data_IF_510537298275
#
_entry.id   IF_510537298275
#
_cell.length_a   1.000
_cell.length_b   1.000
_cell.length_c   1.000
_cell.angle_alpha   90.00
_cell.angle_beta   90.00
_cell.angle_gamma   90.00
#
_symmetry.space_group_name_H-M   'P 1'
#
loop_
_entity.id
_entity.type
_entity.pdbx_description
1 polymer ?
#
# COMPACT_ATOMS: atom_id res chain seq x y z
N UNK A 1 -21.75 7.86 -8.85
CA UNK A 1 -22.80 6.46 -9.06
C UNK A 1 -22.34 5.71 -8.17
N UNK A 2 -22.94 5.63 -6.91
CA UNK A 2 -22.35 4.10 -6.38
C UNK A 2 -22.54 2.94 -7.35
N UNK A 3 -21.61 1.86 -7.19
CA UNK A 3 -21.30 0.93 -8.17
C UNK A 3 -21.17 -0.54 -6.96
N UNK A 4 -22.06 -1.10 -6.40
CA UNK A 4 -21.69 -2.41 -5.81
C UNK A 4 -21.36 -3.63 -6.08
N UNK A 5 -20.19 -4.15 -5.80
CA UNK A 5 -19.99 -5.62 -6.46
C UNK A 5 -20.82 -6.39 -5.46
N UNK A 6 -21.74 -7.15 -6.00
CA UNK A 6 -22.43 -8.47 -5.53
C UNK A 6 -22.07 -9.86 -5.33
N UNK A 7 -21.83 -10.34 -6.37
CA UNK A 7 -20.84 -11.45 -6.73
C UNK A 7 -19.98 -11.37 -7.49
N UNK A 8 -19.25 -13.05 -7.67
CA UNK A 8 -18.24 -13.15 -8.68
C UNK A 8 -18.17 -14.55 -8.89
N UNK A 9 -18.10 -14.95 -10.38
CA UNK A 9 -18.11 -16.36 -10.67
C UNK A 9 -17.15 -16.35 -12.07
N UNK A 10 -16.26 -17.04 -11.56
CA UNK A 10 -14.49 -17.76 -12.70
C UNK A 10 -15.32 -18.97 -13.57
N UNK A 11 -15.59 -19.19 -14.99
CA UNK A 11 -15.50 -20.24 -15.39
C UNK A 11 -14.51 -20.18 -16.66
N UNK A 12 -14.52 -21.46 -17.14
CA UNK A 12 -13.83 -21.91 -18.28
C UNK A 12 -14.01 -21.37 -19.88
N UNK A 13 -13.65 -21.36 -21.09
CA UNK A 13 -14.58 -20.79 -22.11
C UNK A 13 -15.33 -22.06 -22.69
N UNK A 14 -16.10 -23.09 -21.88
CA UNK A 14 -16.50 -23.71 -22.28
C UNK A 14 -18.25 -23.68 -21.94
N UNK A 15 -19.02 -23.93 -23.22
CA UNK A 15 -20.43 -23.84 -23.55
C UNK A 15 -21.23 -24.75 -22.12
N UNK A 16 -20.64 -25.51 -21.71
CA UNK A 16 -21.33 -26.53 -20.35
C UNK A 16 -21.80 -25.23 -19.03
N UNK A 17 -20.55 -24.31 -19.11
CA UNK A 17 -20.83 -23.49 -17.70
C UNK A 17 -22.15 -22.50 -18.16
N UNK A 18 -22.69 -21.86 -19.25
CA UNK A 18 -23.65 -20.88 -19.49
C UNK A 18 -24.84 -21.16 -18.18
N UNK A 19 -25.48 -22.38 -18.28
CA UNK A 19 -26.34 -23.06 -17.32
C UNK A 19 -26.20 -22.45 -16.04
N UNK A 20 -24.93 -23.43 -15.38
CA UNK A 20 -24.77 -23.03 -13.92
C UNK A 20 -24.29 -21.65 -13.74
N UNK A 21 -23.86 -20.57 -15.17
CA UNK A 21 -23.97 -18.99 -14.56
C UNK A 21 -24.97 -18.77 -14.85
N UNK A 22 -25.81 -18.54 -15.44
CA UNK A 22 -27.24 -18.39 -15.69
C UNK A 22 -27.90 -18.67 -14.04
N UNK A 23 -27.77 -19.92 -13.44
CA UNK A 23 -28.50 -20.13 -12.32
C UNK A 23 -27.79 -19.71 -11.25
N UNK A 24 -26.12 -19.03 -11.09
CA UNK A 24 -25.97 -17.93 -10.41
C UNK A 24 -26.52 -16.77 -10.77
N UNK A 25 -26.52 -16.29 -11.65
CA UNK A 25 -27.32 -14.56 -11.49
C UNK A 25 -29.11 -14.87 -11.15
N UNK A 26 -29.23 -16.07 -11.41
CA UNK A 26 -30.77 -16.42 -10.52
C UNK A 26 -30.84 -15.87 -8.72
N UNK A 27 -29.86 -16.97 -8.31
CA UNK A 27 -29.51 -16.95 -6.84
C UNK A 27 -29.64 -15.42 -6.53
N UNK A 28 -28.40 -14.74 -7.25
CA UNK A 28 -27.96 -13.52 -6.98
C UNK A 28 -28.92 -11.88 -6.88
N UNK A 29 -29.56 -12.70 -7.99
CA UNK A 29 -31.03 -11.61 -8.30
C UNK A 29 -32.27 -11.75 -7.77
N UNK A 30 -32.69 -13.25 -6.76
CA UNK A 30 -33.75 -13.19 -6.08
C UNK A 30 -33.65 -13.30 -4.49
N UNK A 31 -32.08 -12.67 -3.78
CA UNK A 31 -31.87 -11.95 -2.85
C UNK A 31 -32.15 -10.22 -3.43
N UNK A 32 -31.63 -9.83 -4.00
CA UNK A 32 -32.07 -8.35 -4.19
C UNK A 32 -33.35 -7.80 -4.35
N UNK A 33 -34.32 -8.66 -4.87
CA UNK A 33 -35.35 -7.96 -5.74
C UNK A 33 -35.55 -6.93 -6.28
N UNK A 34 -34.62 -6.49 -6.90
CA UNK A 34 -34.31 -5.02 -7.61
C UNK A 34 -35.12 -5.04 -9.11
N UNK A 35 -35.83 -6.12 -9.62
CA UNK A 35 -36.84 -5.96 -10.90
C UNK A 35 -37.94 -7.03 -10.75
N UNK A 36 -39.13 -6.43 -11.67
CA UNK A 36 -39.70 -7.16 -11.61
C UNK A 36 -39.70 -8.75 -12.13
N UNK A 37 -39.82 -9.45 -12.90
CA UNK A 37 -40.18 -10.99 -13.30
C UNK A 37 -39.78 -10.43 -15.08
N UNK A 38 -40.30 -10.24 -15.61
CA UNK A 38 -40.01 -9.95 -17.17
C UNK A 38 -38.91 -9.15 -17.51
N UNK A 39 -38.42 -7.84 -16.50
CA UNK A 39 -37.24 -7.57 -16.56
C UNK A 39 -36.14 -8.42 -16.67
N UNK A 40 -36.18 -8.88 -15.41
CA UNK A 40 -35.38 -10.35 -15.15
C UNK A 40 -35.30 -11.35 -15.87
N UNK A 41 -36.18 -11.43 -16.69
CA UNK A 41 -36.34 -12.62 -17.79
C UNK A 41 -35.32 -12.01 -18.83
N UNK A 42 -35.70 -10.23 -19.43
CA UNK A 42 -34.69 -9.83 -20.41
C UNK A 42 -33.13 -9.83 -20.76
N UNK A 43 -32.74 -9.69 -18.96
CA UNK A 43 -31.34 -9.50 -18.28
C UNK A 43 -30.91 -10.81 -18.88
N UNK A 44 -31.34 -12.03 -18.00
CA UNK A 44 -31.14 -13.40 -18.25
C UNK A 44 -31.16 -14.31 -19.35
N UNK A 45 -31.85 -13.29 -20.29
CA UNK A 45 -31.31 -13.82 -21.97
C UNK A 45 -30.59 -13.43 -22.39
N UNK A 46 -30.64 -12.18 -22.47
CA UNK A 46 -29.11 -11.23 -22.89
C UNK A 46 -27.70 -11.30 -22.24
N UNK A 47 -27.46 -11.77 -20.93
CA UNK A 47 -26.33 -12.40 -20.47
C UNK A 47 -26.13 -14.20 -21.03
N UNK A 48 -26.96 -14.65 -21.00
CA UNK A 48 -26.99 -16.30 -21.83
C UNK A 48 -26.42 -15.91 -23.46
N UNK A 49 -26.76 -14.95 -24.03
CA UNK A 49 -26.52 -14.99 -25.54
C UNK A 49 -25.03 -14.33 -25.75
N UNK A 50 -24.33 -13.46 -24.79
CA UNK A 50 -23.71 -12.61 -24.89
C UNK A 50 -22.25 -12.94 -23.95
N UNK A 51 -22.41 -14.01 -23.02
CA UNK A 51 -21.80 -15.66 -22.73
C UNK A 51 -21.17 -16.72 -23.41
N UNK A 52 -22.71 -16.99 -24.42
CA UNK A 52 -22.50 -17.93 -25.47
C UNK A 52 -21.38 -16.93 -26.52
N UNK A 53 -21.46 -16.33 -26.84
CA UNK A 53 -20.73 -15.26 -27.85
C UNK A 53 -19.16 -14.82 -27.40
N UNK A 54 -19.08 -14.58 -25.71
CA UNK A 54 -17.55 -14.39 -25.02
C UNK A 54 -16.93 -15.83 -25.36
N UNK A 55 -17.86 -16.68 -24.90
CA UNK A 55 -17.00 -18.38 -25.04
C UNK A 55 -16.80 -18.67 -26.41
N UNK A 56 -17.49 -18.78 -27.49
CA UNK A 56 -17.75 -18.73 -28.95
C UNK A 56 -16.25 -17.94 -29.27
N UNK A 57 -16.16 -17.06 -29.15
CA UNK A 57 -15.02 -15.94 -29.91
C UNK A 57 -13.76 -15.55 -28.85
N UNK A 58 -13.48 -14.98 -27.68
CA UNK A 58 -12.57 -14.72 -27.20
C UNK A 58 -11.54 -15.73 -26.95
N UNK A 59 -11.42 -17.05 -26.80
CA UNK A 59 -10.20 -17.38 -27.15
C UNK A 59 -10.23 -19.08 -28.22
N UNK A 60 -10.17 -18.74 -29.62
CA UNK A 60 -10.20 -19.97 -30.53
C UNK A 60 -9.43 -20.78 -30.85
N UNK A 61 -9.45 -21.83 -30.38
CA UNK A 61 -8.81 -22.89 -30.00
C UNK A 61 -7.91 -23.06 -29.17
N UNK A 62 -8.12 -22.12 -28.07
CA UNK A 62 -7.48 -22.11 -26.89
C UNK A 62 -8.36 -22.48 -25.44
N UNK A 63 -8.14 -22.78 -24.39
CA UNK A 63 -8.41 -22.24 -22.92
C UNK A 63 -8.14 -21.32 -22.63
N UNK A 64 -9.52 -20.91 -22.20
CA UNK A 64 -9.43 -19.22 -21.69
C UNK A 64 -10.33 -19.53 -20.31
N UNK A 65 -10.28 -18.04 -19.81
CA UNK A 65 -11.01 -17.67 -18.41
C UNK A 65 -11.92 -16.40 -19.02
N UNK A 66 -13.21 -16.62 -18.09
CA UNK A 66 -14.10 -15.81 -18.34
C UNK A 66 -14.81 -15.33 -16.76
N UNK A 67 -14.36 -13.86 -16.84
CA UNK A 67 -14.99 -13.84 -15.14
C UNK A 67 -16.35 -12.83 -15.37
N UNK A 68 -17.70 -13.18 -15.03
CA UNK A 68 -18.72 -12.83 -14.69
C UNK A 68 -19.36 -12.23 -13.22
N UNK A 69 -19.12 -10.92 -13.28
CA UNK A 69 -19.25 -10.02 -12.27
C UNK A 69 -20.72 -9.47 -12.36
N UNK A 70 -21.34 -9.25 -11.25
CA UNK A 70 -22.87 -8.48 -10.42
C UNK A 70 -22.30 -7.71 -10.08
N UNK A 71 -23.47 -6.22 -10.11
CA UNK A 71 -23.16 -5.58 -9.71
C UNK A 71 -24.62 -4.58 -9.43
N UNK A 72 -24.73 -4.15 -8.53
CA UNK A 72 -25.85 -3.40 -8.30
C UNK A 72 -25.57 -1.68 -8.17
N UNK A 73 -26.14 -0.90 -9.04
CA UNK A 73 -25.68 0.81 -8.99
C UNK A 73 -27.32 1.15 -8.19
N UNK A 74 -27.16 2.75 -8.07
CA UNK A 74 -28.83 3.34 -7.91
C UNK A 74 -29.81 3.31 -8.56
N UNK A 75 -29.76 3.08 -10.03
CA UNK A 75 -30.37 2.70 -11.09
C UNK A 75 -30.09 1.30 -11.40
N UNK A 76 -29.33 0.56 -12.14
CA UNK A 76 -28.88 -1.01 -13.18
C UNK A 76 -28.89 -1.51 -12.19
N UNK A 77 -29.00 -2.63 -12.23
CA UNK A 77 -28.56 -4.06 -12.22
C UNK A 77 -27.25 -4.50 -13.17
N UNK A 78 -26.21 -4.62 -13.07
CA UNK A 78 -25.46 -4.68 -13.74
C UNK A 78 -24.40 -6.19 -13.85
N UNK A 79 -24.78 -6.35 -15.01
CA UNK A 79 -23.50 -8.18 -15.55
C UNK A 79 -22.57 -7.80 -16.06
N UNK A 80 -21.67 -7.54 -15.81
CA UNK A 80 -20.20 -7.84 -16.67
C UNK A 80 -19.36 -9.13 -16.95
N UNK A 81 -19.38 -8.98 -18.42
CA UNK A 81 -18.40 -10.78 -18.39
C UNK A 81 -17.09 -10.30 -18.80
N UNK A 82 -16.02 -10.16 -18.30
CA UNK A 82 -14.56 -9.72 -18.48
C UNK A 82 -13.73 -11.10 -18.90
N UNK A 83 -13.01 -10.64 -19.87
CA UNK A 83 -12.44 -11.88 -20.13
C UNK A 83 -10.37 -11.05 -20.87
N UNK A 84 -9.50 -11.99 -21.24
CA UNK A 84 -8.34 -11.91 -21.80
C UNK A 84 -8.13 -12.49 -23.12
N UNK A 85 -9.26 -12.37 -23.83
CA UNK A 85 -9.07 -13.30 -25.07
C UNK A 85 -8.69 -12.31 -26.09
N UNK A 86 -9.39 -12.90 -28.04
CA UNK A 86 -8.93 -12.14 -28.70
C UNK A 86 -10.02 -10.66 -28.69
N UNK A 87 -9.75 -9.64 -28.91
CA UNK A 87 -10.18 -8.58 -28.63
C UNK A 87 -12.29 -8.51 -29.59
N UNK A 88 -12.69 -8.43 -29.45
CA UNK A 88 -14.09 -8.37 -29.88
C UNK A 88 -14.27 -7.02 -30.39
N UNK A 89 -14.36 -6.61 -31.37
CA UNK A 89 -14.90 -5.45 -31.97
C UNK A 89 -16.83 -5.51 -32.47
N UNK A 90 -17.31 -5.35 -31.47
CA UNK A 90 -18.95 -5.48 -31.81
C UNK A 90 -19.19 -4.36 -31.28
N UNK A 91 -19.75 -3.98 -32.53
CA UNK A 91 -20.41 -3.03 -32.09
C UNK A 91 -21.88 -3.22 -32.09
N UNK A 92 -22.90 -3.38 -31.46
CA UNK A 92 -24.25 -3.29 -30.97
C UNK A 92 -24.98 -2.85 -32.02
N UNK A 93 -24.57 -2.04 -32.84
CA UNK A 93 -25.42 -1.33 -34.34
C UNK A 93 -26.48 -2.72 -35.04
N UNK A 94 -27.24 -2.57 -34.93
CA UNK A 94 -28.18 -3.89 -36.24
C UNK A 94 -28.80 -2.66 -37.23
N UNK A 95 -28.58 -3.59 -38.80
CA UNK A 95 -29.91 -2.94 -39.88
C UNK A 95 -31.01 -3.36 -39.43
N UNK A 96 -31.82 -2.39 -39.37
CA UNK A 96 -33.62 -2.74 -39.00
C UNK A 96 -33.68 -3.39 -40.20
N UNK A 97 -33.35 -3.53 -41.48
CA UNK A 97 -33.93 -4.40 -42.57
C UNK A 97 -33.10 -5.65 -42.80
N UNK A 98 -32.22 -6.11 -42.53
CA UNK A 98 -31.62 -7.28 -42.05
C UNK A 98 -31.64 -7.69 -40.87
N UNK A 99 -32.29 -7.74 -40.03
CA UNK A 99 -32.09 -7.93 -38.69
C UNK A 99 -33.03 -9.95 -38.98
N UNK A 100 -33.55 -9.87 -40.29
CA UNK A 100 -34.39 -11.12 -40.26
C UNK A 100 -33.37 -12.16 -41.17
N UNK A 101 -32.61 -11.82 -41.16
CA UNK A 101 -31.23 -12.70 -42.88
C UNK A 101 -30.09 -12.63 -41.87
N UNK A 102 -29.89 -12.18 -41.29
CA UNK A 102 -28.44 -12.15 -40.45
C UNK A 102 -28.55 -12.08 -38.91
N UNK A 103 -27.70 -13.33 -38.36
CA UNK A 103 -27.91 -13.76 -37.00
C UNK A 103 -27.18 -12.81 -36.45
N UNK A 104 -25.78 -12.10 -36.29
CA UNK A 104 -25.75 -10.90 -35.36
C UNK A 104 -27.05 -9.54 -35.68
N UNK A 105 -26.67 -9.69 -36.51
CA UNK A 105 -27.92 -8.28 -36.68
C UNK A 105 -29.88 -8.69 -35.80
N UNK A 106 -29.79 -9.77 -35.89
CA UNK A 106 -30.83 -10.49 -34.85
C UNK A 106 -30.52 -10.18 -33.56
N UNK A 107 -29.41 -10.99 -33.27
CA UNK A 107 -28.97 -11.07 -31.77
C UNK A 107 -28.81 -9.42 -31.61
N UNK A 108 -27.97 -8.58 -32.36
CA UNK A 108 -28.03 -7.40 -31.65
C UNK A 108 -29.31 -6.48 -30.99
N UNK A 109 -30.25 -6.86 -32.27
CA UNK A 109 -31.68 -6.05 -32.01
C UNK A 109 -32.12 -6.63 -30.82
N UNK A 110 -32.04 -7.72 -30.48
CA UNK A 110 -32.78 -8.75 -29.22
C UNK A 110 -32.28 -7.70 -28.14
N UNK A 111 -30.76 -7.67 -28.11
CA UNK A 111 -30.28 -7.54 -27.16
C UNK A 111 -30.57 -6.18 -26.81
N UNK A 112 -30.72 -4.46 -27.77
CA UNK A 112 -31.20 -3.57 -27.73
C UNK A 112 -32.26 -3.79 -26.89
N UNK A 113 -33.46 -4.20 -27.72
CA UNK A 113 -34.84 -4.76 -26.77
C UNK A 113 -35.06 -5.02 -25.69
N UNK A 114 -33.89 -5.94 -25.30
CA UNK A 114 -33.92 -6.81 -23.94
C UNK A 114 -33.40 -5.71 -22.76
N UNK A 115 -32.39 -4.71 -23.15
CA UNK A 115 -31.89 -4.54 -22.04
C UNK A 115 -32.11 -2.81 -22.16
N UNK A 116 -31.18 -1.74 -21.11
CA UNK A 116 -31.51 -0.32 -20.87
C UNK A 116 -29.86 -0.09 -21.57
N UNK A 117 -28.92 -0.85 -21.75
CA UNK A 117 -27.94 -0.21 -22.14
C UNK A 117 -26.77 -1.39 -22.12
N UNK A 118 -26.11 -1.71 -22.95
CA UNK A 118 -25.23 -2.50 -23.54
C UNK A 118 -24.01 -1.89 -23.63
N UNK A 119 -22.46 -2.42 -23.44
CA UNK A 119 -21.31 -1.84 -23.94
C UNK A 119 -20.06 -2.78 -23.85
N UNK A 120 -19.23 -2.32 -24.63
CA UNK A 120 -17.74 -2.77 -24.36
C UNK A 120 -16.93 -2.26 -24.00
N UNK A 121 -15.67 -2.57 -23.31
CA UNK A 121 -14.84 -1.70 -22.99
C UNK A 121 -13.63 -2.42 -22.51
N UNK A 122 -12.55 -1.56 -23.31
CA UNK A 122 -10.99 -2.29 -23.46
C UNK A 122 -10.12 -2.04 -22.05
N UNK A 123 -9.79 -2.51 -21.44
CA UNK A 123 -8.77 -2.46 -19.91
C UNK A 123 -7.42 -2.80 -20.13
N UNK A 124 -6.78 -2.91 -20.92
CA UNK A 124 -5.76 -2.44 -21.21
C UNK A 124 -4.81 -4.01 -20.85
N UNK A 125 -4.21 -4.03 -20.52
CA UNK A 125 -3.31 -5.46 -19.77
C UNK A 125 -4.31 -6.45 -19.43
N UNK A 126 -5.66 -5.73 -18.75
CA UNK A 126 -7.01 -6.70 -18.27
C UNK A 126 -8.02 -7.25 -19.01
N UNK A 127 -7.41 -6.95 -20.28
CA UNK A 127 -8.21 -7.54 -21.39
C UNK A 127 -9.33 -6.90 -21.53
N UNK A 128 -10.79 -7.07 -22.05
CA UNK A 128 -11.68 -6.38 -22.13
C UNK A 128 -13.35 -7.30 -21.60
N UNK A 129 -14.27 -5.89 -21.03
CA UNK A 129 -15.06 -6.54 -20.39
C UNK A 129 -16.31 -6.10 -21.72
N UNK A 130 -17.19 -6.93 -21.24
CA UNK A 130 -18.35 -6.86 -21.84
C UNK A 130 -19.30 -6.60 -20.84
N UNK A 131 -20.70 -5.21 -21.02
CA UNK A 131 -21.11 -5.90 -19.28
C UNK A 131 -23.06 -4.74 -20.18
N UNK A 132 -24.03 -5.35 -19.44
CA UNK A 132 -25.50 -5.24 -19.74
C UNK A 132 -25.78 -4.38 -18.59
N UNK A 133 -26.68 -3.41 -18.78
CA UNK A 133 -27.41 -2.74 -17.61
C UNK A 133 -29.41 -3.24 -18.13
N UNK A 134 -29.72 -3.38 -16.54
CA UNK A 134 -30.96 -3.36 -16.40
C UNK A 134 -31.71 -2.76 -15.47
N UNK A 135 -32.72 -1.79 -15.82
CA UNK A 135 -33.19 -0.50 -14.88
C UNK A 135 -33.33 -1.63 -14.13
N UNK A 136 -33.78 -0.65 -12.44
CA UNK A 136 -34.80 -1.53 -11.14
C UNK A 136 -35.59 -0.82 -10.78
N UNK A 137 -36.40 -1.32 -10.76
CA UNK A 137 -37.88 -0.54 -10.28
C UNK A 137 -37.68 0.47 -9.05
N UNK A 138 -37.35 -0.04 -7.64
CA UNK A 138 -37.35 0.34 -6.90
C UNK A 138 -35.82 0.75 -6.48
N UNK A 139 -35.37 2.34 -6.57
CA UNK A 139 -34.06 2.82 -6.00
C UNK A 139 -34.26 2.10 -4.71
N UNK A 140 -32.75 1.56 -4.65
CA UNK A 140 -32.50 0.75 -3.05
C UNK A 140 -31.87 1.91 -2.46
N UNK A 141 -32.40 2.52 -1.28
CA UNK A 141 -31.94 3.28 -0.38
C UNK A 141 -30.84 2.64 -0.05
N UNK A 142 -29.71 2.56 -0.30
CA UNK A 142 -28.26 2.02 1.10
C UNK A 142 -28.54 2.30 1.73
N UNK A 143 -29.54 2.33 3.43
CA UNK A 143 -28.83 2.35 4.78
C UNK A 143 -27.92 1.84 4.77
N UNK A 144 -26.86 3.09 5.58
CA UNK A 144 -25.61 2.98 5.87
C UNK A 144 -25.81 1.62 6.45
N UNK A 145 -24.94 0.60 6.93
CA UNK A 145 -24.82 -0.26 7.93
C UNK A 145 -25.21 0.07 8.96
N UNK A 146 -26.50 -0.63 9.73
CA UNK A 146 -26.97 0.00 11.48
C UNK A 146 -25.87 0.10 12.09
N UNK A 147 -25.28 1.14 12.35
CA UNK A 147 -24.46 1.28 13.29
C UNK A 147 -24.60 -0.15 14.21
N UNK A 148 -23.29 -1.19 14.49
CA UNK A 148 -23.25 -2.18 15.45
C UNK A 148 -24.22 -1.84 16.59
N UNK A 149 -24.85 -2.96 17.45
CA UNK A 149 -25.64 -2.29 18.41
C UNK A 149 -24.82 -1.85 19.64
N UNK A 150 -25.19 -1.00 20.19
CA UNK A 150 -24.23 -0.01 21.40
C UNK A 150 -23.85 -1.35 22.13
N UNK A 151 -22.78 -1.66 21.79
CA UNK A 151 -21.92 -2.82 22.72
C UNK A 151 -22.19 -2.25 24.10
N UNK A 152 -22.38 -3.41 24.90
CA UNK A 152 -21.64 -3.25 26.63
C UNK A 152 -20.46 -2.95 26.88
N UNK A 153 -20.90 -1.77 27.55
CA UNK A 153 -19.60 -0.90 27.77
C UNK A 153 -18.17 -1.84 27.81
N UNK A 154 -17.47 -1.54 26.88
CA UNK A 154 -16.47 -1.82 26.36
C UNK A 154 -15.48 -2.07 27.90
N UNK A 155 -14.83 -3.41 27.73
CA UNK A 155 -13.90 -3.65 29.30
C UNK A 155 -12.60 -2.59 28.46
N UNK A 156 -12.58 -1.69 29.46
CA UNK A 156 -11.18 -0.90 29.29
C UNK A 156 -9.70 -1.44 29.69
N UNK A 157 -9.81 -2.22 30.43
CA UNK A 157 -8.70 -2.55 31.15
C UNK A 157 -7.71 -3.62 30.25
N UNK A 158 -6.45 -3.02 29.66
CA UNK A 158 -6.16 -3.41 28.36
C UNK A 158 -4.62 -4.02 28.84
N UNK A 159 -3.93 -5.14 28.38
CA UNK A 159 -2.85 -6.31 28.96
C UNK A 159 -2.46 -5.93 27.61
N UNK A 160 -0.67 -5.99 27.28
CA UNK A 160 -0.16 -5.92 25.88
C UNK A 160 0.54 -6.94 26.00
N UNK A 161 0.82 -8.01 25.31
CA UNK A 161 1.26 -9.44 25.22
C UNK A 161 1.92 -9.58 24.05
N UNK A 162 3.06 -10.59 24.09
CA UNK A 162 3.51 -11.21 22.74
C UNK A 162 2.47 -12.15 21.75
N UNK A 163 2.77 -11.44 20.59
CA UNK A 163 2.12 -12.90 19.85
C UNK A 163 2.76 -14.28 19.73
N UNK A 164 2.81 -15.48 19.89
CA UNK A 164 3.05 -16.74 20.24
C UNK A 164 2.50 -17.71 19.82
N UNK A 165 1.31 -17.96 19.99
CA UNK A 165 0.29 -19.07 19.24
C UNK A 165 -0.22 -18.75 17.89
N UNK A 166 -0.83 -19.57 16.94
CA UNK A 166 -1.64 -19.54 15.58
C UNK A 166 -2.60 -18.80 16.01
N UNK A 167 -3.41 -18.99 16.85
CA UNK A 167 -4.73 -17.96 17.10
C UNK A 167 -4.26 -16.82 17.06
N UNK A 168 -2.72 -16.21 18.05
CA UNK A 168 -2.69 -15.04 18.36
C UNK A 168 -2.06 -14.36 16.82
N UNK A 169 -1.34 -15.01 15.79
CA UNK A 169 -0.96 -14.47 14.72
C UNK A 169 -2.88 -14.15 13.90
N UNK A 170 -3.63 -15.41 14.04
CA UNK A 170 -4.86 -14.75 13.09
C UNK A 170 -5.37 -13.72 13.67
N UNK A 171 -5.50 -13.71 14.69
CA UNK A 171 -6.02 -12.31 15.87
C UNK A 171 -5.24 -10.95 15.23
N UNK A 172 -3.89 -11.06 14.87
CA UNK A 172 -2.81 -10.20 14.43
C UNK A 172 -3.40 -9.80 12.97
N UNK A 173 -3.56 -10.66 11.97
CA UNK A 173 -3.95 -10.53 10.93
C UNK A 173 -5.31 -9.83 10.89
N UNK A 174 -5.87 -10.35 11.63
CA UNK A 174 -7.85 -9.50 11.95
C UNK A 174 -7.39 -8.42 12.01
N UNK A 175 -6.66 -7.87 12.67
CA UNK A 175 -6.54 -6.37 13.39
C UNK A 175 -6.01 -5.85 11.72
N UNK A 176 -4.77 -6.34 11.27
CA UNK A 176 -3.88 -5.52 10.00
C UNK A 176 -5.28 -5.43 8.95
N UNK A 177 -6.38 -6.71 8.80
CA UNK A 177 -7.01 -6.74 7.61
C UNK A 177 -8.44 -5.71 7.79
N UNK A 178 -8.90 -5.19 9.35
CA UNK A 178 -9.36 -4.40 10.10
C UNK A 178 -9.36 -2.85 9.26
N UNK A 179 -7.96 -2.56 9.37
CA UNK A 179 -7.58 -1.12 8.60
C UNK A 179 -7.63 -1.31 7.00
N UNK A 180 -6.99 -2.19 6.78
CA UNK A 180 -6.22 -2.05 5.48
C UNK A 180 -6.89 -3.00 4.19
N UNK A 181 -7.60 -3.89 5.07
CA UNK A 181 -8.51 -4.90 4.28
C UNK A 181 -6.85 -5.97 3.24
N UNK A 182 -6.97 -6.25 2.12
CA UNK A 182 -5.86 -7.11 1.76
C UNK A 182 -4.72 -5.75 0.90
N UNK A 183 -4.89 -4.42 1.06
CA UNK A 183 -4.13 -3.93 0.55
C UNK A 183 -3.02 -3.20 1.28
N UNK A 184 -2.26 -4.16 2.72
CA UNK A 184 -1.05 -3.59 2.67
C UNK A 184 -0.18 -4.16 2.40
N UNK A 185 1.25 -3.21 2.61
CA UNK A 185 2.23 -3.36 1.14
C UNK A 185 3.20 -4.87 1.67
N UNK A 186 3.03 -5.02 3.13
CA UNK A 186 3.71 -6.70 3.48
C UNK A 186 2.25 -7.85 3.32
N UNK A 187 2.72 -8.01 1.90
CA UNK A 187 1.36 -9.26 1.83
C UNK A 187 1.46 -10.72 3.18
N UNK A 188 2.95 -11.13 2.81
CA UNK A 188 3.45 -11.92 3.72
C UNK A 188 3.04 -11.85 4.99
N UNK A 189 2.78 -10.74 5.61
CA UNK A 189 1.51 -10.81 7.04
C UNK A 189 0.57 -11.60 7.39
N UNK A 190 -0.15 -11.75 5.70
CA UNK A 190 -1.95 -11.95 5.71
C UNK A 190 -1.81 -14.13 5.87
N UNK A 191 -0.98 -14.39 5.43
CA UNK A 191 -0.08 -15.84 5.42
C UNK A 191 0.28 -16.46 7.22
N UNK A 192 -0.31 -17.08 7.78
CA UNK A 192 -0.27 -17.25 9.03
C UNK A 192 1.53 -18.32 9.37
N UNK A 193 1.87 -18.97 8.51
CA UNK A 193 2.93 -20.04 8.41
C UNK A 193 4.23 -19.06 8.22
N UNK A 194 4.02 -17.52 6.98
CA UNK A 194 4.94 -16.28 6.71
C UNK A 194 4.73 -15.80 7.89
N UNK A 195 3.74 -15.21 8.65
CA UNK A 195 3.92 -14.58 9.93
C UNK A 195 4.75 -15.25 10.59
N UNK A 196 4.57 -16.25 11.24
CA UNK A 196 5.26 -17.40 12.29
C UNK A 196 6.84 -17.55 12.25
N UNK A 197 7.04 -17.62 10.48
CA UNK A 197 8.42 -17.95 10.72
C UNK A 197 9.28 -16.44 10.73
N UNK A 198 8.46 -15.26 10.31
CA UNK A 198 9.27 -13.96 10.40
C UNK A 198 9.32 -13.60 11.92
N UNK A 199 8.47 -14.44 13.09
CA UNK A 199 8.74 -14.17 14.51
C UNK A 199 9.97 -14.86 14.78
N UNK A 200 9.46 -16.45 14.12
CA UNK A 200 10.89 -17.25 14.98
C UNK A 200 12.23 -16.61 14.33
N UNK A 201 12.40 -16.17 13.08
CA UNK A 201 13.32 -15.40 12.18
C UNK A 201 13.91 -14.68 13.18
N UNK A 202 13.37 -13.42 13.72
CA UNK A 202 13.36 -12.26 14.72
C UNK A 202 13.15 -11.28 13.84
N UNK A 203 12.68 -11.42 12.33
CA UNK A 203 12.44 -10.09 11.37
C UNK A 203 11.64 -9.32 12.21
N UNK A 204 10.35 -9.89 13.43
CA UNK A 204 9.63 -9.14 13.69
C UNK A 204 9.44 -9.25 15.05
N UNK A 205 9.30 -8.37 16.00
CA UNK A 205 8.44 -8.84 17.22
C UNK A 205 7.17 -8.35 16.86
N UNK A 206 5.78 -9.10 17.26
CA UNK A 206 4.64 -8.71 16.85
C UNK A 206 3.92 -9.15 18.67
N UNK A 207 3.20 -7.94 18.63
CA UNK A 207 2.13 -7.54 20.09
C UNK A 207 0.53 -8.05 20.27
N UNK A 208 -0.44 -8.35 20.77
CA UNK A 208 -1.53 -7.56 20.81
C UNK A 208 -2.08 -6.98 22.05
N UNK A 209 -2.74 -6.13 21.92
CA UNK A 209 -3.35 -5.35 23.19
C UNK A 209 -5.00 -6.24 23.19
N UNK A 210 -4.88 -6.77 24.39
CA UNK A 210 -6.27 -7.70 24.75
C UNK A 210 -7.04 -6.82 25.87
N UNK A 211 -8.43 -7.64 26.19
CA UNK A 211 -8.76 -6.46 27.43
C UNK A 211 -9.04 -7.70 28.13
N UNK A 212 -9.49 -8.17 29.44
CA UNK A 212 -9.66 -8.81 30.50
C UNK A 212 -11.12 -9.86 29.68
N UNK A 213 -11.58 -9.67 28.73
CA UNK A 213 -12.73 -10.53 28.00
C UNK A 213 -12.06 -11.34 27.04
N UNK A 214 -10.57 -11.12 26.77
CA UNK A 214 -9.51 -11.81 25.46
C UNK A 214 -10.05 -11.21 24.42
N UNK A 215 -10.90 -10.05 24.32
CA UNK A 215 -11.20 -9.24 22.87
C UNK A 215 -10.31 -8.59 22.72
N UNK A 216 -9.42 -9.06 21.41
CA UNK A 216 -8.55 -7.65 20.62
C UNK A 216 -8.21 -6.44 20.52
N UNK A 217 -8.09 -5.79 20.79
CA UNK A 217 -8.29 -4.43 20.82
C UNK A 217 -7.46 -3.76 19.87
N UNK A 218 -6.18 -4.08 19.44
CA UNK A 218 -5.46 -3.64 18.45
C UNK A 218 -3.94 -4.77 18.41
N UNK A 219 -2.95 -4.26 17.71
CA UNK A 219 -1.94 -4.39 16.94
C UNK A 219 -0.66 -3.60 17.01
N UNK A 220 0.46 -4.03 17.35
CA UNK A 220 1.63 -3.42 16.68
C UNK A 220 2.68 -4.52 16.56
N UNK A 221 3.71 -3.94 16.24
CA UNK A 221 5.18 -5.21 15.86
C UNK A 221 6.32 -3.99 15.85
N UNK A 222 7.47 -5.29 16.40
CA UNK A 222 8.91 -4.16 16.38
C UNK A 222 9.67 -4.94 15.00
N UNK A 223 9.37 -4.24 13.84
CA UNK A 223 10.46 -4.57 12.54
C UNK A 223 11.80 -4.20 12.68
N UNK A 224 12.50 -5.42 12.43
CA UNK A 224 14.21 -5.25 12.22
C UNK A 224 14.52 -5.72 10.75
N UNK A 225 15.32 -4.76 10.52
CA UNK A 225 16.15 -4.99 8.79
C UNK A 225 17.89 -4.95 9.55
N UNK A 226 18.49 -5.18 8.36
CA UNK A 226 19.97 -5.83 8.83
C UNK A 226 20.43 -3.82 8.72
N UNK A 227 20.11 -3.06 8.34
CA UNK A 227 20.59 -1.38 8.34
C UNK A 227 20.45 -1.24 9.78
N UNK A 228 19.24 -2.15 10.47
CA UNK A 228 18.40 -1.33 11.98
C UNK A 228 18.28 -2.32 13.21
N UNK A 229 19.09 -3.33 13.18
CA UNK A 229 19.06 -4.72 13.46
C UNK A 229 18.76 -3.94 15.55
N UNK A 230 19.61 -2.67 15.86
CA UNK A 230 19.45 -2.21 17.16
C UNK A 230 18.68 -1.13 17.36
N UNK A 231 18.00 -0.56 15.99
CA UNK A 231 16.83 0.34 16.13
C UNK A 231 15.73 -0.10 15.19
N UNK A 232 14.75 -1.09 15.88
CA UNK A 232 13.88 -1.57 15.23
C UNK A 232 12.54 -0.19 15.02
N UNK A 233 11.61 -0.77 14.10
CA UNK A 233 10.76 0.06 13.33
C UNK A 233 9.35 -0.31 14.20
N UNK A 234 8.74 0.76 14.82
CA UNK A 234 7.22 -0.02 14.88
C UNK A 234 6.46 0.10 14.16
N UNK A 235 5.93 -0.73 13.84
CA UNK A 235 4.93 -1.19 12.71
C UNK A 235 3.99 -1.81 12.93
N UNK A 236 3.05 -1.61 11.83
CA UNK A 236 1.50 -2.61 11.93
C UNK A 236 0.66 -2.20 12.86
N UNK A 237 1.00 -1.01 13.33
CA UNK A 237 -0.24 -0.08 14.62
C UNK A 237 -1.25 -0.11 14.11
N UNK A 238 -2.31 -1.15 14.72
CA UNK A 238 -3.62 -1.00 14.21
C UNK A 238 -4.49 -0.85 15.57
N UNK A 239 -5.34 0.09 15.53
CA UNK A 239 -6.03 0.07 16.96
C UNK A 239 -7.71 -0.13 16.13
N UNK A 240 -8.27 -1.53 17.25
CA UNK A 240 -9.88 -1.57 16.28
C UNK A 240 -10.80 -0.61 16.19
N UNK A 241 -11.45 -0.21 15.81
CA UNK A 241 -12.46 1.30 16.03
C UNK A 241 -12.77 1.43 17.22
N UNK A 242 -14.19 0.17 17.73
CA UNK A 242 -14.39 0.26 19.08
C UNK A 242 -13.31 0.67 20.29
N UNK A 243 -12.19 0.64 20.10
CA UNK A 243 -10.79 0.76 21.24
C UNK A 243 -10.64 1.93 20.62
N UNK A 244 -10.57 3.17 20.05
CA UNK A 244 -9.94 4.37 19.55
C UNK A 244 -10.53 5.20 20.33
N UNK A 245 -9.60 5.94 21.19
CA UNK A 245 -9.42 7.28 22.02
C UNK A 245 -9.30 6.80 23.20
N UNK A 246 -9.08 5.41 23.63
CA UNK A 246 -8.80 4.93 24.68
C UNK A 246 -7.28 4.82 25.37
N UNK A 247 -6.21 5.63 24.60
CA UNK A 247 -4.87 6.05 24.64
C UNK A 247 -3.88 4.35 24.20
N UNK A 248 -4.88 3.61 24.05
CA UNK A 248 -3.89 2.66 23.12
C UNK A 248 -2.43 2.85 22.24
N UNK A 249 -2.37 4.00 21.55
CA UNK A 249 -1.13 4.21 21.06
C UNK A 249 -0.19 4.35 21.97
N UNK A 250 -0.34 5.82 22.74
CA UNK A 250 0.41 6.22 23.84
C UNK A 250 0.66 4.53 25.12
N UNK A 251 -0.17 3.85 25.07
CA UNK A 251 0.12 2.62 25.99
C UNK A 251 1.62 1.31 24.63
N UNK A 252 0.90 1.48 23.56
CA UNK A 252 2.03 0.41 22.47
C UNK A 252 3.14 1.50 22.88
N UNK A 253 3.58 3.01 22.59
CA UNK A 253 4.95 3.25 22.86
C UNK A 253 5.66 3.59 23.82
N UNK A 254 5.00 3.52 25.10
CA UNK A 254 5.75 3.00 26.50
C UNK A 254 5.58 1.49 26.59
N UNK A 255 5.23 0.96 25.63
CA UNK A 255 6.13 -0.48 26.09
C UNK A 255 6.86 -0.99 25.21
N UNK A 256 6.92 -0.06 23.69
CA UNK A 256 7.61 -0.80 23.21
C UNK A 256 9.40 0.05 23.66
N UNK A 257 9.31 1.23 24.19
CA UNK A 257 10.29 1.71 24.89
C UNK A 257 11.03 1.36 26.28
N UNK A 258 10.30 0.67 27.18
CA UNK A 258 10.42 -0.15 28.07
C UNK A 258 10.81 -1.40 27.40
N UNK A 259 10.73 -1.75 26.70
CA UNK A 259 10.93 -3.23 25.98
C UNK A 259 12.51 -3.17 25.19
N UNK A 260 12.35 -2.21 24.43
CA UNK A 260 13.88 -1.15 24.16
C UNK A 260 14.89 -1.30 24.92
N UNK A 261 14.40 -0.77 26.13
CA UNK A 261 15.51 -0.58 27.34
C UNK A 261 15.93 -1.75 27.61
N UNK A 262 15.33 -2.89 27.86
CA UNK A 262 14.73 -3.83 28.47
C UNK A 262 16.42 -5.24 27.28
N UNK A 263 15.69 -5.33 26.23
CA UNK A 263 16.40 -5.43 25.00
C UNK A 263 18.14 -5.07 24.89
N UNK A 264 18.30 -3.41 25.51
CA UNK A 264 19.36 -2.97 24.68
C UNK A 264 19.59 -1.93 23.55
N UNK A 265 17.90 -2.07 22.81
CA UNK A 265 17.85 -1.03 21.33
C UNK A 265 18.54 0.08 21.74
N UNK A 266 19.29 0.40 20.41
CA UNK A 266 20.19 2.04 20.86
C UNK A 266 19.00 2.99 20.79
N UNK A 267 17.56 2.69 19.37
CA UNK A 267 16.34 3.71 19.43
C UNK A 267 15.20 2.53 18.81
N UNK A 268 15.04 3.81 18.60
CA UNK A 268 13.13 3.62 18.06
C UNK A 268 12.74 4.13 17.06
N UNK A 269 12.57 3.37 15.76
CA UNK A 269 12.06 3.88 14.47
C UNK A 269 10.52 4.29 14.88
N UNK A 270 10.02 5.01 13.93
CA UNK A 270 8.51 5.09 13.38
C UNK A 270 8.19 5.85 12.19
N UNK A 271 7.47 5.40 11.40
CA UNK A 271 7.16 6.01 10.15
C UNK A 271 5.69 6.49 10.18
N UNK A 272 5.42 7.51 10.67
CA UNK A 272 3.99 8.47 10.63
C UNK A 272 3.79 8.63 9.14
N UNK A 273 2.14 8.44 8.58
CA UNK A 273 2.19 9.30 7.40
C UNK A 273 2.06 10.52 7.43
N UNK A 274 2.45 11.23 6.20
CA UNK A 274 2.55 12.14 6.19
C UNK A 274 0.73 13.21 5.08
N UNK A 275 -0.41 12.17 5.12
CA UNK A 275 -1.65 12.56 5.05
C UNK A 275 -2.65 13.44 5.80
N UNK A 276 -2.05 12.79 6.86
CA UNK A 276 -2.56 13.21 8.19
C UNK A 276 -2.02 13.57 9.33
N UNK A 277 -2.65 14.54 10.43
CA UNK A 277 -2.07 14.46 11.53
C UNK A 277 -1.59 13.56 12.74
N UNK A 278 -2.59 12.48 12.74
CA UNK A 278 -3.42 11.91 13.84
C UNK A 278 -1.71 11.03 14.24
N UNK A 279 -1.42 10.27 13.90
CA UNK A 279 -0.06 9.72 13.78
C UNK A 279 1.39 10.31 14.12
N UNK A 280 1.42 11.36 13.51
CA UNK A 280 2.45 12.45 13.79
C UNK A 280 2.40 12.91 14.86
N UNK A 281 1.00 13.79 15.48
CA UNK A 281 1.01 14.34 16.85
C UNK A 281 1.55 13.48 18.36
N UNK A 282 1.25 11.78 17.51
CA UNK A 282 1.06 10.52 18.85
C UNK A 282 2.65 10.42 18.94
N UNK A 283 3.18 10.47 17.50
CA UNK A 283 5.05 10.04 17.62
C UNK A 283 5.66 11.11 18.45
N UNK A 284 5.23 13.06 18.13
CA UNK A 284 5.49 13.81 18.50
C UNK A 284 5.50 13.35 20.47
N UNK A 285 4.25 13.39 20.50
CA UNK A 285 3.96 13.23 22.23
C UNK A 285 4.26 11.93 22.92
N UNK A 286 5.43 11.20 22.18
CA UNK A 286 6.10 10.27 22.84
C UNK A 286 7.59 10.37 22.17
N UNK A 287 7.66 11.43 22.33
CA UNK A 287 9.13 12.02 22.12
C UNK A 287 9.79 11.26 20.96
N UNK A 288 9.50 11.28 19.89
CA UNK A 288 10.48 11.17 18.49
C UNK A 288 10.59 12.29 17.89
N UNK A 289 11.48 12.26 17.65
CA UNK A 289 11.97 13.68 16.61
C UNK A 289 12.22 13.05 15.42
N UNK A 290 11.20 14.19 14.48
CA UNK A 290 11.18 14.14 13.00
C UNK A 290 12.80 14.20 11.97
N UNK A 291 13.33 12.94 11.68
CA UNK A 291 14.50 12.76 11.25
C UNK A 291 14.53 13.18 9.18
N UNK A 292 13.20 12.18 8.58
CA UNK A 292 13.36 12.11 6.73
C UNK A 292 11.91 12.17 6.78
N UNK A 293 11.89 12.94 5.55
CA UNK A 293 10.38 13.24 4.98
C UNK A 293 10.60 11.88 3.78
N UNK A 294 9.99 10.83 3.52
CA UNK A 294 9.96 10.12 2.40
C UNK A 294 8.65 9.93 1.58
N UNK A 295 8.84 10.74 0.65
CA UNK A 295 8.18 11.82 -0.60
C UNK A 295 7.33 9.89 -1.20
N UNK A 296 5.80 9.86 -1.37
CA UNK A 296 5.64 9.48 -2.43
C UNK A 296 5.95 7.75 -2.12
N UNK A 297 6.37 7.41 -0.39
CA UNK A 297 7.02 5.98 -0.93
C UNK A 297 6.35 5.14 -0.45
N UNK A 298 4.64 4.93 0.07
CA UNK A 298 3.83 3.74 -0.18
C UNK A 298 3.38 3.49 -1.64
N UNK A 299 2.73 2.55 -2.07
CA UNK A 299 2.42 2.01 -3.41
C UNK A 299 1.33 2.62 -3.22
N UNK A 300 0.47 2.88 -4.17
CA UNK A 300 -0.86 3.42 -4.68
C UNK A 300 -1.88 2.39 -4.52
N UNK A 301 -1.33 0.98 -4.42
CA UNK A 301 -2.26 -0.10 -4.22
C UNK A 301 -2.81 -0.20 -2.50
N UNK A 302 -2.62 0.86 -2.01
CA UNK A 302 -2.71 0.74 -0.34
C UNK A 302 -4.35 1.35 -0.35
N UNK A 303 -5.07 0.79 -0.17
CA UNK A 303 -6.60 1.22 0.60
C UNK A 303 -6.48 1.26 1.85
N UNK A 304 -6.83 2.67 2.69
CA UNK A 304 -7.33 2.79 3.74
C UNK A 304 -8.66 3.65 3.81
N UNK A 305 -9.19 4.15 4.72
CA UNK A 305 -10.17 5.14 4.79
C UNK A 305 -9.61 6.74 4.36
N UNK A 306 -8.43 6.73 4.50
CA UNK A 306 -7.78 7.83 4.12
C UNK A 306 -7.24 7.97 2.22
N UNK A 307 -7.01 6.60 2.30
CA UNK A 307 -6.40 6.73 0.55
C UNK A 307 -7.56 6.20 -0.22
N UNK A 308 -8.53 7.01 -1.00
CA UNK A 308 -9.12 6.42 -1.62
C UNK A 308 -9.18 6.51 -2.95
N UNK A 309 -8.04 7.18 -3.11
CA UNK A 309 -7.39 8.05 -4.94
C UNK A 309 -6.58 7.17 -5.88
N UNK A 310 -6.14 5.96 -5.13
CA UNK A 310 -5.01 5.39 -5.55
C UNK A 310 -3.53 6.05 -6.01
N UNK A 311 -3.45 7.01 -4.93
CA UNK A 311 -2.10 8.18 -4.90
C UNK A 311 -1.44 7.09 -4.03
N UNK A 312 0.49 7.20 -4.59
CA UNK A 312 1.38 6.95 -3.53
C UNK A 312 1.38 8.13 -2.59
N UNK A 313 1.58 7.23 -0.97
CA UNK A 313 1.42 7.91 -0.04
C UNK A 313 2.82 8.21 0.90
N UNK A 314 2.52 9.62 0.94
CA UNK A 314 4.13 9.75 1.80
C UNK A 314 4.23 9.66 2.92
N UNK A 315 5.45 9.06 3.47
CA UNK A 315 5.77 9.21 5.28
C UNK A 315 6.52 9.96 5.80
N UNK A 316 6.60 10.29 7.07
CA UNK A 316 7.51 10.62 7.58
C UNK A 316 8.34 9.75 8.64
N UNK A 317 10.06 9.81 8.85
CA UNK A 317 10.82 8.92 9.56
C UNK A 317 10.88 9.89 11.49
N UNK A 318 10.54 9.29 12.14
CA UNK A 318 10.71 9.96 13.53
C UNK A 318 11.91 8.97 14.46
N UNK A 319 12.26 9.30 15.09
CA UNK A 319 13.67 8.53 15.79
C UNK A 319 13.58 8.97 17.33
N UNK A 320 13.16 7.99 18.35
CA UNK A 320 13.64 7.76 19.91
C UNK A 320 14.96 7.35 20.14
N UNK A 321 15.97 8.13 20.58
CA UNK A 321 16.88 7.38 21.30
C UNK A 321 16.78 6.62 22.39
N UNK A 322 17.38 5.58 22.92
CA UNK A 322 17.17 4.82 24.02
C UNK A 322 17.98 4.74 25.23
N UNK A 323 19.17 4.61 23.82
CA UNK A 323 20.49 4.32 24.73
C UNK A 323 21.03 5.85 24.61
N UNK A 324 21.63 6.62 25.31
CA UNK A 324 22.31 8.24 25.37
C UNK A 324 23.79 8.18 25.40
N UNK A 325 24.03 6.65 25.78
CA UNK A 325 25.60 6.99 25.77
C UNK A 325 26.69 6.77 24.29
N UNK A 326 25.58 6.11 23.45
CA UNK A 326 25.94 6.08 21.99
C UNK A 326 26.98 6.99 21.60
N UNK A 327 28.00 7.32 20.75
CA UNK A 327 28.74 8.61 20.03
C UNK A 327 29.00 8.38 18.44
N UNK A 328 28.74 9.08 17.75
CA UNK A 328 28.84 8.08 16.21
C UNK A 328 29.80 9.67 16.06
N UNK A 329 30.83 8.99 14.78
CA UNK A 329 31.90 10.08 14.18
C UNK A 329 31.04 10.08 12.74
N UNK A 330 31.21 11.33 12.35
CA UNK A 330 30.30 11.53 10.94
C UNK A 330 31.10 12.47 10.47
N UNK A 331 30.77 12.69 9.03
CA UNK A 331 31.51 13.21 8.05
C UNK A 331 30.32 13.77 6.67
N UNK A 332 29.39 14.83 7.93
CA UNK A 332 28.49 15.25 6.79
C UNK A 332 28.86 16.44 5.70
N UNK A 333 27.96 16.10 4.61
CA UNK A 333 28.29 16.76 3.84
C UNK A 333 27.98 18.86 4.32
N UNK A 334 28.77 19.62 3.38
CA UNK A 334 28.61 20.37 3.57
C UNK A 334 27.32 21.61 3.84
N UNK A 335 26.49 21.09 2.76
CA UNK A 335 24.80 21.68 2.62
C UNK A 335 24.35 21.07 3.31
N UNK A 336 24.10 19.95 3.80
CA UNK A 336 23.53 19.54 4.97
C UNK A 336 24.18 19.84 6.16
N UNK A 337 25.60 19.85 6.44
CA UNK A 337 25.64 19.88 8.39
C UNK A 337 25.14 20.80 9.09
N UNK A 338 24.56 21.50 9.10
CA UNK A 338 23.80 22.24 9.89
C UNK A 338 22.16 21.40 10.04
N UNK A 339 21.55 20.91 9.32
CA UNK A 339 21.00 20.17 9.17
C UNK A 339 21.10 18.80 10.24
N UNK A 340 21.78 17.98 9.78
CA UNK A 340 22.64 16.92 10.37
C UNK A 340 22.60 16.91 11.97
N UNK A 341 23.74 17.82 12.36
CA UNK A 341 23.99 18.54 13.46
C UNK A 341 22.53 18.44 14.75
N UNK A 342 22.06 19.71 14.22
CA UNK A 342 20.56 19.98 14.64
C UNK A 342 20.15 18.49 14.83
N UNK A 343 19.89 17.47 14.15
CA UNK A 343 19.01 16.40 14.65
C UNK A 343 19.49 15.39 15.55
N UNK A 344 20.59 15.67 15.56
CA UNK A 344 21.55 14.82 16.58
C UNK A 344 21.49 15.31 17.60
N UNK A 345 21.31 16.65 17.87
CA UNK A 345 21.57 17.51 19.15
C UNK A 345 19.93 16.82 19.63
N UNK A 346 18.63 17.28 18.77
CA UNK A 346 17.30 17.37 19.18
C UNK A 346 17.11 15.83 19.62
N UNK A 347 17.78 14.16 18.79
CA UNK A 347 17.47 13.57 19.82
C UNK A 347 18.25 13.05 21.16
N UNK A 348 19.66 13.89 21.14
CA UNK A 348 20.70 13.28 21.94
C UNK A 348 21.80 12.63 21.79
N UNK A 349 21.91 12.60 20.84
CA UNK A 349 22.60 11.56 20.06
C UNK A 349 23.74 12.46 20.46
N UNK A 350 25.24 12.17 20.63
CA UNK A 350 26.64 12.54 20.74
C UNK A 350 27.25 12.01 19.43
N UNK A 351 28.17 13.04 18.87
CA UNK A 351 28.48 12.69 17.54
C UNK A 351 30.21 13.53 18.34
N UNK A 352 30.85 12.95 17.20
CA UNK A 352 32.22 13.57 16.67
C UNK A 352 32.36 14.51 15.49
N UNK A 353 32.34 15.74 15.38
CA UNK A 353 31.94 15.88 13.44
C UNK A 353 33.60 16.11 12.84
N UNK A 354 33.45 15.77 11.99
CA UNK A 354 34.47 15.50 10.96
C UNK A 354 34.19 16.27 9.44
N UNK A 355 35.30 17.03 9.11
CA UNK A 355 35.23 17.32 8.21
C UNK A 355 35.39 16.17 6.69
N UNK A 356 34.66 16.39 5.20
CA UNK A 356 35.25 15.11 4.55
C UNK A 356 36.70 14.97 4.31
N UNK A 357 37.04 13.93 3.57
CA UNK A 357 38.67 13.58 3.75
C UNK A 357 38.34 13.00 2.41
N UNK A 358 38.87 13.12 0.77
CA UNK A 358 39.29 12.13 -0.03
C UNK A 358 39.88 10.73 0.25
N UNK A 359 39.12 9.86 0.20
CA UNK A 359 39.98 8.18 0.64
C UNK A 359 39.20 7.40 -0.40
N UNK A 360 40.32 7.03 -1.43
CA UNK A 360 40.43 6.06 -2.13
C UNK A 360 40.27 4.38 -1.62
N UNK A 361 38.76 4.14 -1.76
CA UNK A 361 38.11 2.78 -1.76
C UNK A 361 37.93 2.26 -3.37
N UNK A 362 37.17 0.99 -3.54
CA UNK A 362 36.38 0.78 -4.15
C UNK A 362 34.93 0.70 -3.86
N UNK A 363 34.31 1.08 -4.56
CA UNK A 363 32.64 1.55 -4.54
C UNK A 363 31.90 0.37 -4.58
N UNK A 364 31.79 0.40 -3.31
CA UNK A 364 29.92 -0.61 -3.26
C UNK A 364 29.20 -0.24 -2.98
N UNK A 365 28.14 -1.00 -3.66
CA UNK A 365 26.81 -0.73 -3.39
C UNK A 365 25.55 -2.00 -3.62
N UNK A 366 24.77 -2.14 -2.53
CA UNK A 366 23.36 -3.04 -3.00
C UNK A 366 22.48 -2.15 -3.79
N UNK A 367 21.99 -3.08 -4.51
CA UNK A 367 20.50 -2.75 -5.09
C UNK A 367 19.51 -3.41 -5.34
N UNK A 368 18.30 -3.24 -4.20
CA UNK A 368 17.24 -3.84 -4.12
C UNK A 368 16.09 -3.44 -4.61
N UNK A 369 15.04 -4.19 -4.99
CA UNK A 369 14.29 -3.84 -5.81
C UNK A 369 13.46 -4.46 -5.25
N UNK A 370 12.02 -3.33 -4.59
CA UNK A 370 10.95 -3.70 -3.97
C UNK A 370 9.65 -3.65 -4.95
N UNK A 371 9.35 -4.51 -4.94
CA UNK A 371 7.90 -4.93 -6.36
C UNK A 371 6.58 -4.28 -5.66
N UNK A 372 6.80 -4.79 -4.20
CA UNK A 372 5.18 -4.13 -3.56
C UNK A 372 5.28 -2.89 -3.78
N UNK A 373 6.53 -2.36 -3.59
CA UNK A 373 6.37 -0.40 -3.51
C UNK A 373 7.48 0.21 -4.98
N UNK A 374 7.04 -0.37 -5.92
CA UNK A 374 7.44 -0.26 -7.09
C UNK A 374 8.73 0.78 -7.20
N UNK A 375 9.70 -0.09 -5.95
CA UNK A 375 10.77 1.09 -5.75
C UNK A 375 12.33 -0.20 -6.04
N UNK A 376 13.53 0.99 -6.44
CA UNK A 376 14.83 0.69 -5.71
C UNK A 376 15.26 1.28 -5.02
N UNK A 377 16.05 0.44 -3.85
CA UNK A 377 16.90 1.00 -2.80
C UNK A 377 18.42 0.73 -3.48
N UNK A 378 18.90 1.48 -3.81
CA UNK A 378 20.44 1.74 -3.76
C UNK A 378 21.21 2.05 -2.29
N UNK A 379 21.65 1.06 -1.61
CA UNK A 379 22.65 1.52 -0.20
C UNK A 379 24.01 1.21 -0.61
N UNK A 380 24.50 2.68 0.02
CA UNK A 380 26.24 2.68 -0.31
C UNK A 380 26.97 2.07 0.98
N UNK A 381 27.80 1.36 0.55
CA UNK A 381 28.67 0.54 1.50
C UNK A 381 30.10 1.04 1.58
N UNK A 382 30.36 1.45 0.87
CA UNK A 382 31.87 2.41 0.50
C UNK A 382 31.77 3.04 -0.95
N UNK A 383 33.00 4.01 -1.38
CA UNK A 383 33.08 5.03 -1.82
C UNK A 383 34.20 5.29 -2.48
N UNK A 384 34.34 4.89 -3.79
CA UNK A 384 35.60 5.31 -4.41
C UNK A 384 35.92 6.05 -5.47
N UNK A 385 36.52 5.91 -6.63
CA UNK A 385 36.69 6.74 -7.33
C UNK A 385 35.65 6.63 -8.55
N UNK A 386 34.69 5.49 -8.99
CA UNK A 386 34.09 5.49 -9.90
C UNK A 386 32.72 4.70 -9.20
N UNK A 387 32.27 5.77 -8.73
CA UNK A 387 31.32 6.15 -7.82
C UNK A 387 30.39 6.86 -8.49
N UNK A 388 30.91 7.07 -9.54
CA UNK A 388 29.95 8.11 -10.58
C UNK A 388 28.78 6.89 -11.67
N UNK A 389 29.93 6.03 -12.53
CA UNK A 389 29.89 4.91 -12.84
C UNK A 389 28.94 4.08 -12.08
N UNK A 390 29.18 3.67 -11.41
CA UNK A 390 28.08 2.71 -10.41
C UNK A 390 26.89 3.53 -10.25
N UNK A 391 27.25 4.39 -9.48
CA UNK A 391 25.31 4.91 -9.20
C UNK A 391 24.91 5.31 -10.63
N UNK A 392 24.86 5.51 -11.63
CA UNK A 392 24.92 5.47 -13.37
C UNK A 392 23.96 4.13 -13.34
N UNK A 393 25.16 3.30 -12.98
CA UNK A 393 25.04 2.00 -13.77
C UNK A 393 23.42 1.67 -12.75
N UNK A 394 23.46 1.20 -11.51
CA UNK A 394 22.26 1.40 -10.74
C UNK A 394 20.96 2.04 -10.85
N UNK A 395 20.93 3.25 -11.53
CA UNK A 395 19.75 3.96 -11.66
C UNK A 395 19.47 3.54 -12.93
N UNK A 396 20.05 3.03 -14.15
CA UNK A 396 19.65 2.80 -15.48
C UNK A 396 18.95 1.54 -14.79
N UNK A 397 19.87 0.07 -14.04
CA UNK A 397 19.51 -1.16 -13.49
C UNK A 397 17.47 -0.68 -13.05
N UNK A 398 17.47 0.48 -12.22
CA UNK A 398 15.71 0.63 -11.83
C UNK A 398 14.81 1.10 -12.94
N UNK A 399 15.64 1.79 -13.97
CA UNK A 399 14.97 2.34 -14.84
C UNK A 399 14.29 1.43 -16.05
N UNK A 400 15.48 0.04 -16.25
CA UNK A 400 14.45 -1.49 -16.57
C UNK A 400 13.87 -2.18 -15.99
N UNK A 401 14.09 -2.50 -14.52
CA UNK A 401 13.02 -2.25 -13.72
C UNK A 401 11.56 -1.70 -13.50
N UNK A 402 11.49 -0.64 -14.32
CA UNK A 402 10.31 0.12 -14.38
C UNK A 402 9.80 0.45 -12.60
N UNK A 403 11.13 0.53 -11.55
CA UNK A 403 10.77 1.45 -10.63
C UNK A 403 10.36 2.52 -10.69
N UNK A 404 9.24 3.53 -10.22
CA UNK A 404 9.03 4.12 -10.27
C UNK A 404 9.47 5.14 -9.31
N UNK A 405 9.91 4.95 -8.01
CA UNK A 405 11.02 5.50 -7.42
C UNK A 405 12.17 4.97 -7.14
N UNK A 406 13.27 5.93 -6.88
CA UNK A 406 14.57 5.37 -5.95
C UNK A 406 15.34 6.17 -5.05
N UNK A 407 15.25 5.38 -4.20
CA UNK A 407 16.01 5.78 -2.81
C UNK A 407 17.54 5.33 -3.02
N UNK A 408 18.76 6.66 -2.24
CA UNK A 408 19.22 6.41 -2.18
C UNK A 408 20.16 6.37 -1.17
N UNK A 409 20.85 5.78 -0.02
CA UNK A 409 20.98 5.89 1.40
C UNK A 409 22.61 5.46 1.43
N UNK A 410 22.78 6.71 2.07
CA UNK A 410 24.48 6.80 1.93
C UNK A 410 24.93 7.36 3.69
N UNK A 411 26.10 5.98 4.21
CA UNK A 411 26.34 6.44 5.09
C UNK A 411 27.04 7.68 5.48
N UNK A 412 26.98 8.43 6.81
CA UNK A 412 27.29 9.76 7.19
C UNK A 412 28.53 9.09 7.85
N UNK A 413 29.06 8.41 8.13
CA UNK A 413 30.31 7.63 8.86
C UNK A 413 31.27 7.42 8.00
N UNK A 414 31.04 7.90 6.78
CA UNK A 414 32.08 7.31 5.79
C UNK A 414 32.68 8.56 5.53
N UNK A 415 34.75 8.89 5.60
CA UNK A 415 34.95 10.15 5.33
C UNK A 415 34.44 10.86 3.96
N UNK A 416 34.40 9.63 3.19
CA UNK A 416 34.30 10.57 1.52
C UNK A 416 33.02 10.57 1.35
N UNK A 417 31.89 10.64 2.00
CA UNK A 417 30.19 11.01 2.17
C UNK A 417 29.64 11.98 1.00
N UNK A 418 30.45 13.26 1.32
CA UNK A 418 30.20 14.28 0.44
C UNK A 418 30.49 13.98 -0.77
N UNK A 419 31.40 13.50 -1.69
CA UNK A 419 31.46 12.83 -2.92
C UNK A 419 30.12 11.65 -3.42
N UNK A 420 29.58 11.47 -2.75
CA UNK A 420 28.73 10.11 -2.94
C UNK A 420 27.37 10.80 -3.27
N UNK A 421 27.12 12.44 -1.89
CA UNK A 421 25.94 13.16 -1.76
C UNK A 421 26.07 14.03 -3.38
N UNK A 422 26.80 14.57 -3.64
CA UNK A 422 27.29 15.57 -4.59
C UNK A 422 27.17 14.98 -5.98
N UNK A 423 27.40 13.31 -5.84
CA UNK A 423 27.18 13.13 -7.19
C UNK A 423 25.79 12.43 -7.42
N UNK A 424 24.96 12.44 -6.11
CA UNK A 424 23.71 11.79 -6.21
C UNK A 424 22.79 12.74 -6.14
N UNK A 425 23.14 14.23 -5.99
CA UNK A 425 22.15 15.04 -5.80
C UNK A 425 22.58 15.45 -7.83
N UNK A 426 23.63 15.79 -8.55
CA UNK A 426 23.80 15.89 -9.87
C UNK A 426 23.24 14.63 -11.09
N UNK A 427 22.94 13.90 -10.18
CA UNK A 427 21.80 12.75 -11.06
C UNK A 427 20.57 12.64 -10.81
N UNK A 428 20.19 14.06 -9.73
CA UNK A 428 19.11 14.64 -10.02
C UNK A 428 18.14 13.89 -8.60
N UNK A 429 18.82 13.25 -7.81
CA UNK A 429 18.54 12.80 -6.44
C UNK A 429 18.19 13.90 -5.31
N UNK A 430 16.94 14.25 -4.78
CA UNK A 430 16.55 15.17 -3.78
C UNK A 430 17.19 14.80 -2.48
N UNK A 431 17.59 15.69 -1.35
CA UNK A 431 17.61 15.07 -0.17
C UNK A 431 16.07 14.99 0.75
N UNK A 432 16.05 13.90 1.65
CA UNK A 432 14.91 13.80 1.76
C UNK A 432 15.12 13.81 3.39
N UNK A 433 16.49 13.69 4.14
CA UNK A 433 16.98 13.58 5.81
C UNK A 433 17.69 12.70 5.76
N UNK A 434 17.70 12.29 7.17
CA UNK A 434 18.52 11.62 7.76
C UNK A 434 18.19 10.61 8.89
N UNK A 435 18.55 9.11 8.91
CA UNK A 435 18.36 8.29 9.92
C UNK A 435 19.33 7.92 10.53
N UNK A 436 19.39 8.42 11.71
CA UNK A 436 20.66 8.17 12.99
C UNK A 436 20.04 6.89 13.62
N UNK A 437 21.44 6.67 14.56
CA UNK A 437 21.62 5.99 15.49
C UNK A 437 21.25 4.37 14.71
N UNK A 438 21.57 4.41 13.31
CA UNK A 438 21.62 2.73 13.03
C UNK A 438 22.31 1.84 13.75
N UNK A 439 22.36 0.80 13.41
CA UNK A 439 23.49 -0.54 13.30
C UNK A 439 25.01 0.07 13.56
N UNK A 440 25.57 0.31 12.47
CA UNK A 440 26.70 0.23 11.57
C UNK A 440 27.10 2.17 11.12
N UNK A 441 25.74 2.16 11.03
CA UNK A 441 26.10 4.06 10.55
C UNK A 441 25.17 4.44 10.32
N UNK A 442 25.10 5.91 10.72
CA UNK A 442 23.88 6.85 10.59
C UNK A 442 23.53 7.10 9.17
N UNK A 443 22.80 6.93 8.53
CA UNK A 443 22.68 7.55 6.93
C UNK A 443 22.13 8.67 6.57
N UNK A 444 22.19 9.00 5.27
CA UNK A 444 22.03 10.20 4.56
C UNK A 444 20.60 9.75 3.64
N UNK A 445 19.58 9.97 3.68
CA UNK A 445 18.30 9.35 2.80
C UNK A 445 17.81 10.59 1.49
N UNK A 446 18.44 10.20 0.50
CA UNK A 446 17.83 10.86 -1.00
C UNK A 446 17.00 10.12 -1.93
N UNK A 447 16.41 10.85 -2.33
CA UNK A 447 15.17 10.04 -3.31
C UNK A 447 15.26 10.63 -4.98
N UNK A 448 14.79 9.55 -5.60
CA UNK A 448 14.39 10.42 -7.16
C UNK A 448 13.60 9.67 -7.63
N UNK A 449 12.58 10.22 -8.21
CA UNK A 449 11.48 10.21 -9.03
C UNK A 449 11.54 10.01 -10.55
N UNK A 450 11.32 8.60 -11.30
CA UNK A 450 11.49 8.59 -12.49
C UNK A 450 10.08 9.11 -13.02
N UNK A 451 10.43 10.09 -14.10
CA UNK A 451 9.04 10.41 -15.16
C UNK A 451 8.05 11.22 -13.83
N UNK A 452 7.94 11.59 -12.69
CA UNK A 452 7.21 11.94 -11.81
C UNK A 452 8.39 13.62 -11.15
N UNK A 453 7.47 14.51 -10.53
CA UNK A 453 8.25 15.67 -9.78
C UNK A 453 7.69 15.36 -8.88
N UNK A 454 8.62 15.43 -7.12
CA UNK A 454 8.08 15.59 -5.91
C UNK A 454 7.18 16.77 -5.76
N UNK A 455 5.73 16.77 -4.76
CA UNK A 455 4.68 17.45 -4.64
C UNK A 455 4.60 17.65 -2.93
N UNK A 456 5.06 18.74 -2.76
CA UNK A 456 4.83 18.78 -1.28
C UNK A 456 3.73 19.36 -1.00
N UNK A 457 2.85 19.79 -1.73
CA UNK A 457 1.68 20.72 -1.47
C UNK A 457 0.70 19.53 -1.23
N UNK A 458 0.46 18.25 -1.18
CA UNK A 458 -0.65 17.59 -0.75
C UNK A 458 0.13 16.79 0.30
N UNK A 459 1.30 17.44 1.11
CA UNK A 459 1.24 16.76 2.46
C UNK A 459 0.71 17.40 3.64
N UNK A 460 0.17 16.66 4.74
CA UNK A 460 -0.50 17.58 6.20
C UNK A 460 0.42 16.89 7.38
N UNK A 461 1.40 18.08 7.40
CA UNK A 461 2.24 17.70 8.78
C UNK A 461 2.08 18.95 9.73
N UNK A 462 2.28 18.54 10.74
CA UNK A 462 2.10 19.35 11.87
C UNK A 462 3.49 19.19 13.11
N UNK A 463 3.54 20.47 13.77
CA UNK A 463 4.76 20.81 14.55
C UNK A 463 6.28 20.67 14.07
N UNK A 464 6.67 19.61 14.90
CA UNK A 464 8.50 19.36 14.37
C UNK A 464 8.71 18.99 12.93
N UNK A 465 6.98 18.02 12.46
CA UNK A 465 7.47 17.35 10.89
C UNK A 465 7.23 18.71 9.76
N UNK A 466 6.34 19.77 10.50
CA UNK A 466 6.29 20.73 9.25
C UNK A 466 7.67 20.99 9.11
N UNK A 467 8.09 21.71 10.47
CA UNK A 467 9.44 22.15 10.69
C UNK A 467 10.70 21.07 9.10
N UNK A 468 10.83 19.89 9.75
CA UNK A 468 11.48 19.13 8.92
C UNK A 468 11.24 19.51 7.95
N UNK A 469 9.33 19.34 6.67
CA UNK A 469 9.50 19.43 5.27
C UNK A 469 10.03 21.28 5.01
N UNK A 470 9.66 22.17 5.42
CA UNK A 470 10.55 23.19 5.48
C UNK A 470 11.92 23.13 4.91
N UNK A 471 12.87 22.60 5.82
CA UNK A 471 13.76 22.88 5.95
C UNK A 471 14.72 21.54 4.82
N UNK A 472 13.61 20.26 4.49
CA UNK A 472 13.94 19.50 3.62
C UNK A 472 13.96 20.47 1.81
N UNK A 473 12.61 21.20 2.05
CA UNK A 473 12.50 21.98 0.63
C UNK A 473 13.27 23.09 0.35
N UNK A 474 13.98 23.40 1.46
CA UNK A 474 14.90 24.57 1.85
C UNK A 474 16.35 24.27 1.19
N UNK A 475 16.61 22.69 1.39
CA UNK A 475 17.68 22.16 0.71
C UNK A 475 18.02 21.30 -0.38
N UNK A 476 16.65 21.84 -1.12
CA UNK A 476 16.33 20.93 -2.54
C UNK A 476 16.15 22.58 -3.06
N UNK A 477 16.09 23.70 -3.45
CA UNK A 477 16.04 24.34 -3.59
C UNK A 477 17.12 25.63 -3.82
#
# INVERSE_FOLDING_TARGET
MFRKKLASIEINNNRIYIAPVLSFLDSVSSQHKTMDISRYHQLRFVVGELLKARIDNSYPGASGTLFVDLFLTDLYFEVSIRDKGVPGWHDFSYDENAVVSDRNNFRNFIVDMCVDEVGIEKLGADGQRVFVRKSIVNPIEFKAPEPYPETEALDTNITIRPVVTEDDIIEAIRCIYSEYGYSYSYECLYYVDSFMRMIKSGEIMSFLAVNDHNQTAGHFALAFSDMYKNMPEISTVVIRKEFRGLGLFAKFMTYSENLAKEKGFRALMGQPVAFHPMSQKAFLRAGYTPTSLLMAYLGSEIESEYNKNGERLSLCVGVKLVDKTAVSTIYPPEEISGFVTKIFDNIGLGYDLHESVDYNDITKISVDTNKPLNMTRITVSSIGEDINEVIGSAINSAVKHKSEMIEMIIPLNLPNCEKAYSIAKSEGFAFSGIIPAGETYDYIVMQQFIDKKQCYEKLVMVGEFEDLKTQVISLNN
#
